data_IF_101601726194
#
_entry.id   IF_101601726194
#
_cell.length_a   1.000
_cell.length_b   1.000
_cell.length_c   1.000
_cell.angle_alpha   90.00
_cell.angle_beta   90.00
_cell.angle_gamma   90.00
#
_symmetry.space_group_name_H-M   'P 1'
#
loop_
_entity.id
_entity.type
_entity.pdbx_description
1 polymer ?
#
# COMPACT_ATOMS: atom_id res chain seq x y z
N UNK A 1 57.70 -19.79 -37.83
CA UNK A 1 56.36 -19.49 -37.12
C UNK A 1 56.51 -19.90 -36.03
N UNK A 2 56.34 -17.92 -35.44
CA UNK A 2 56.08 -17.72 -34.36
C UNK A 2 54.84 -17.52 -33.03
N UNK A 3 54.69 -17.54 -32.13
CA UNK A 3 53.97 -17.09 -31.64
C UNK A 3 52.33 -17.26 -31.14
N UNK A 4 51.95 -18.57 -30.50
CA UNK A 4 50.77 -18.80 -30.18
C UNK A 4 50.65 -18.16 -28.48
N UNK A 5 49.63 -17.64 -28.59
CA UNK A 5 49.18 -17.55 -26.96
C UNK A 5 49.54 -16.15 -26.07
N UNK A 6 48.67 -15.47 -26.16
CA UNK A 6 48.11 -14.34 -25.27
C UNK A 6 47.44 -13.15 -25.49
N UNK A 7 46.41 -13.10 -26.40
CA UNK A 7 45.21 -12.39 -26.36
C UNK A 7 43.93 -13.10 -25.99
N UNK A 8 43.63 -13.14 -24.85
CA UNK A 8 42.09 -13.48 -24.25
C UNK A 8 42.29 -13.02 -22.93
N UNK A 9 42.33 -11.53 -22.34
CA UNK A 9 42.04 -11.24 -21.29
C UNK A 9 41.65 -9.79 -21.70
N UNK A 10 41.08 -9.18 -22.34
CA UNK A 10 40.38 -7.61 -21.98
C UNK A 10 39.19 -7.45 -22.79
N UNK A 11 38.37 -8.11 -22.20
CA UNK A 11 36.98 -7.83 -23.13
C UNK A 11 35.66 -7.96 -21.90
N UNK A 12 36.70 -7.81 -20.72
CA UNK A 12 35.55 -8.32 -19.39
C UNK A 12 35.62 -6.72 -18.51
N UNK A 13 34.37 -6.03 -18.22
CA UNK A 13 34.31 -5.19 -17.34
C UNK A 13 34.14 -3.33 -18.11
N UNK A 14 32.99 -3.90 -19.00
CA UNK A 14 32.63 -2.01 -19.32
C UNK A 14 31.21 -2.82 -19.34
N UNK A 15 30.02 -2.83 -19.28
CA UNK A 15 28.47 -2.40 -19.48
C UNK A 15 27.69 -2.64 -18.59
N UNK A 16 28.04 -2.88 -17.13
CA UNK A 16 26.81 -3.71 -16.37
C UNK A 16 26.68 -2.41 -15.63
N UNK A 17 26.74 -0.94 -16.15
CA UNK A 17 25.97 0.32 -15.26
C UNK A 17 25.10 0.94 -15.79
N UNK A 18 24.15 0.64 -16.28
CA UNK A 18 22.98 1.35 -16.78
C UNK A 18 22.15 0.98 -15.08
N UNK A 19 23.16 2.02 -14.22
CA UNK A 19 21.91 2.35 -12.94
C UNK A 19 20.79 2.81 -12.94
N UNK A 20 19.70 2.34 -12.98
CA UNK A 20 18.78 2.63 -12.88
C UNK A 20 18.53 3.38 -11.93
N UNK A 21 19.10 4.63 -11.59
CA UNK A 21 18.88 5.47 -10.45
C UNK A 21 17.58 6.07 -10.61
N UNK A 22 16.61 5.13 -10.10
CA UNK A 22 15.42 5.81 -10.31
C UNK A 22 15.18 6.92 -8.72
N UNK A 23 15.80 8.12 -9.28
CA UNK A 23 15.50 9.41 -8.90
C UNK A 23 13.68 9.78 -8.38
N UNK A 24 12.98 9.07 -7.47
CA UNK A 24 11.40 9.25 -7.38
C UNK A 24 11.68 10.92 -8.10
N UNK A 25 10.94 11.49 -8.86
CA UNK A 25 10.59 13.00 -9.05
C UNK A 25 9.80 13.56 -8.12
N UNK A 26 10.16 14.13 -7.50
CA UNK A 26 9.59 14.71 -6.25
C UNK A 26 8.43 14.95 -6.74
N UNK A 27 7.49 14.24 -6.61
CA UNK A 27 6.25 14.67 -6.40
C UNK A 27 5.51 15.13 -4.65
N UNK A 28 6.13 16.26 -4.03
CA UNK A 28 5.08 17.34 -3.67
C UNK A 28 5.09 16.94 -2.17
N UNK A 29 6.35 16.10 -1.45
CA UNK A 29 5.88 16.45 0.25
C UNK A 29 7.40 16.32 0.61
N UNK A 30 7.12 16.60 1.77
CA UNK A 30 8.68 16.44 2.76
C UNK A 30 8.55 15.42 3.38
N UNK A 31 7.85 14.25 3.30
CA UNK A 31 7.66 12.73 3.66
C UNK A 31 7.17 11.88 2.84
N UNK A 32 8.18 10.54 2.66
CA UNK A 32 8.15 9.93 1.55
C UNK A 32 7.06 9.14 2.11
N UNK A 33 6.52 8.85 3.07
CA UNK A 33 5.26 7.70 3.39
C UNK A 33 4.59 8.55 4.39
N UNK A 34 3.29 7.68 4.28
CA UNK A 34 2.05 8.13 5.39
C UNK A 34 1.63 6.65 6.17
N UNK A 35 1.13 6.92 7.27
CA UNK A 35 0.96 5.95 8.23
C UNK A 35 -0.98 5.37 7.73
N UNK A 36 -0.99 4.19 7.30
CA UNK A 36 -2.32 3.64 6.85
C UNK A 36 -2.77 2.77 8.50
N UNK A 37 -3.86 2.76 8.87
CA UNK A 37 -4.39 2.43 10.00
C UNK A 37 -6.05 1.57 9.12
N UNK A 38 -5.70 0.55 9.01
CA UNK A 38 -6.72 -0.38 8.15
C UNK A 38 -7.96 -1.46 9.88
N UNK A 39 -8.88 -1.03 9.58
CA UNK A 39 -9.74 -1.66 10.82
C UNK A 39 -10.83 -2.21 10.05
N UNK A 40 -11.60 -3.65 10.25
CA UNK A 40 -12.46 -4.30 10.07
C UNK A 40 -13.50 -4.26 11.35
N UNK A 41 -14.45 -3.04 11.08
CA UNK A 41 -15.73 -2.73 12.07
C UNK A 41 -16.84 -3.47 11.36
N UNK A 42 -16.71 -4.53 11.09
CA UNK A 42 -18.43 -5.31 10.33
C UNK A 42 -18.89 -6.42 10.93
N UNK A 43 -20.10 -6.33 11.91
CA UNK A 43 -20.51 -7.83 12.80
C UNK A 43 -20.90 -8.16 11.19
N UNK A 44 -20.14 -9.82 10.99
CA UNK A 44 -21.36 -10.20 9.94
C UNK A 44 -22.78 -10.84 10.39
N UNK A 45 -22.99 -10.79 11.42
CA UNK A 45 -24.34 -11.32 11.84
C UNK A 45 -25.22 -10.55 11.06
N UNK A 46 -25.21 -9.15 10.94
CA UNK A 46 -25.79 -8.16 10.61
C UNK A 46 -25.74 -8.63 8.89
N UNK A 47 -25.50 -9.08 8.48
CA UNK A 47 -25.59 -9.62 6.82
C UNK A 47 -25.81 -10.42 7.11
N UNK A 48 -26.00 -11.85 8.14
CA UNK A 48 -26.90 -13.05 7.91
C UNK A 48 -25.36 -14.03 7.81
N UNK A 49 -24.36 -13.58 7.82
CA UNK A 49 -22.75 -14.34 7.53
C UNK A 49 -22.48 -14.58 9.44
N UNK A 50 -21.32 -15.08 9.05
CA UNK A 50 -20.17 -15.36 10.73
C UNK A 50 -20.21 -14.72 10.98
N UNK A 51 -20.37 -14.24 12.65
CA UNK A 51 -20.13 -13.29 13.08
C UNK A 51 -18.50 -12.49 13.24
N UNK A 52 -17.32 -13.16 12.81
CA UNK A 52 -15.98 -13.10 12.76
C UNK A 52 -15.90 -12.38 11.45
N UNK A 53 -16.34 -12.56 10.04
CA UNK A 53 -16.75 -12.36 8.86
C UNK A 53 -15.07 -11.81 7.96
N UNK A 54 -14.44 -12.92 8.08
CA UNK A 54 -13.27 -13.12 7.31
C UNK A 54 -12.98 -12.23 6.07
N UNK A 55 -12.07 -11.45 6.05
CA UNK A 55 -12.04 -10.53 4.73
C UNK A 55 -10.67 -10.66 4.24
N UNK A 56 -10.28 -10.44 3.27
CA UNK A 56 -9.09 -10.30 2.79
C UNK A 56 -8.74 -8.76 2.03
N UNK A 57 -8.25 -7.80 2.78
CA UNK A 57 -7.40 -6.36 1.77
C UNK A 57 -6.28 -6.47 0.81
N UNK A 58 -6.63 -6.49 -0.08
CA UNK A 58 -5.83 -6.25 -1.01
C UNK A 58 -5.40 -5.00 -1.36
N UNK A 59 -3.79 -4.38 -1.19
CA UNK A 59 -3.76 -3.46 -1.32
C UNK A 59 -2.92 -3.38 -3.02
N UNK A 60 -3.09 -2.62 -3.89
CA UNK A 60 -2.46 -2.57 -5.23
C UNK A 60 -2.01 -0.77 -5.21
N UNK A 61 -0.37 -1.09 -5.61
CA UNK A 61 0.47 0.11 -5.36
C UNK A 61 0.81 0.81 -6.68
N UNK A 62 1.21 2.48 -7.13
CA UNK A 62 2.33 2.46 -8.29
C UNK A 62 1.40 2.55 -9.55
N UNK A 63 1.80 3.25 -10.80
CA UNK A 63 1.00 3.92 -11.59
C UNK A 63 0.33 2.92 -12.08
N UNK A 64 0.63 1.21 -12.41
CA UNK A 64 0.22 0.13 -13.00
C UNK A 64 -0.27 -0.75 -11.66
N UNK A 65 -0.92 -0.08 -10.40
CA UNK A 65 -1.68 -0.70 -9.51
C UNK A 65 -1.36 -1.79 -9.38
N UNK A 66 -0.15 -2.78 -8.96
CA UNK A 66 0.33 -3.85 -9.17
C UNK A 66 0.14 -4.17 -7.81
N UNK A 67 -0.33 -5.84 -7.34
CA UNK A 67 -0.36 -6.06 -6.12
C UNK A 67 0.67 -5.77 -5.29
N UNK A 68 0.69 -5.06 -4.09
CA UNK A 68 1.35 -5.03 -3.35
C UNK A 68 1.43 -5.70 -1.91
N UNK A 69 0.53 -6.32 -1.13
CA UNK A 69 -0.01 -6.58 0.03
C UNK A 69 -1.51 -7.17 0.16
N UNK A 70 -1.46 -8.40 0.62
CA UNK A 70 -2.81 -8.84 1.39
C UNK A 70 -3.00 -9.48 2.41
N UNK A 71 -4.03 -8.69 3.14
CA UNK A 71 -3.97 -8.37 4.85
C UNK A 71 -5.39 -9.44 5.12
N UNK A 72 -4.88 -9.89 5.80
CA UNK A 72 -6.37 -10.62 6.61
C UNK A 72 -7.01 -10.46 7.74
N UNK A 73 -8.45 -9.64 8.04
CA UNK A 73 -8.63 -9.41 8.75
C UNK A 73 -10.04 -9.80 9.32
N UNK A 74 -10.89 -9.91 10.03
CA UNK A 74 -11.73 -10.59 11.34
C UNK A 74 -12.59 -9.42 11.88
N UNK A 75 -13.49 -9.69 12.28
CA UNK A 75 -14.38 -8.18 12.95
C UNK A 75 -13.88 -8.20 13.79
N UNK A 76 -13.39 -6.76 14.04
CA UNK A 76 -12.41 -5.80 15.47
C UNK A 76 -11.19 -6.16 15.22
N UNK A 77 -10.71 -6.08 13.96
CA UNK A 77 -9.10 -6.52 14.00
C UNK A 77 -8.73 -4.90 13.70
N UNK A 78 -7.28 -4.79 13.10
CA UNK A 78 -6.88 -3.76 12.56
C UNK A 78 -5.45 -3.59 12.36
N UNK A 79 -5.06 -3.42 11.65
CA UNK A 79 -3.81 -3.08 11.24
C UNK A 79 -2.83 -2.18 10.78
N UNK A 80 -1.70 -1.17 11.25
CA UNK A 80 -1.02 0.13 11.13
C UNK A 80 -0.08 -0.27 10.66
N UNK A 81 0.45 0.25 9.39
CA UNK A 81 1.74 0.07 8.23
C UNK A 81 2.03 1.45 7.88
N UNK A 82 3.05 1.68 7.83
CA UNK A 82 4.11 3.00 7.32
C UNK A 82 3.80 2.73 5.79
N UNK A 83 3.04 3.64 4.52
CA UNK A 83 3.31 3.26 3.50
C UNK A 83 4.05 4.23 2.34
N UNK A 84 4.46 3.98 1.62
CA UNK A 84 5.07 5.17 0.52
C UNK A 84 4.17 6.13 0.19
N UNK A 85 4.43 7.30 -0.22
CA UNK A 85 3.16 7.99 -0.76
C UNK A 85 3.36 7.69 -2.07
N UNK A 86 2.01 7.33 -3.01
CA UNK A 86 1.77 7.33 -4.49
C UNK A 86 0.31 6.71 -4.55
N UNK A 87 0.02 6.29 -5.60
CA UNK A 87 -1.23 5.36 -6.12
C UNK A 87 -1.06 4.55 -5.66
N UNK A 88 -2.91 4.23 -4.95
CA UNK A 88 -3.28 3.42 -4.19
C UNK A 88 -4.56 3.22 -4.76
N UNK A 89 -4.98 1.63 -4.66
CA UNK A 89 -5.95 1.10 -5.39
C UNK A 89 -6.39 0.02 -3.89
N UNK A 90 -7.46 -0.04 -3.63
CA UNK A 90 -7.77 -1.04 -1.99
C UNK A 90 -8.72 -1.88 -2.66
N UNK A 91 -8.76 -3.13 -2.61
CA UNK A 91 -10.37 -4.00 -2.54
C UNK A 91 -10.20 -5.14 -1.50
N UNK A 92 -11.54 -4.94 -1.04
CA UNK A 92 -11.79 -6.10 -0.05
C UNK A 92 -12.64 -7.28 -0.78
N UNK A 93 -11.77 -8.24 0.03
CA UNK A 93 -12.81 -9.76 -0.50
C UNK A 93 -13.63 -10.34 0.34
N UNK A 94 -14.39 -10.94 0.47
CA UNK A 94 -14.97 -11.66 1.31
C UNK A 94 -14.98 -13.24 1.19
N UNK A 95 -14.19 -14.03 2.21
CA UNK A 95 -13.73 -15.46 2.26
C UNK A 95 -15.23 -15.85 2.13
N UNK A 96 -16.44 -15.61 3.11
CA UNK A 96 -17.64 -16.42 2.92
C UNK A 96 -18.43 -15.84 1.54
N UNK A 97 -18.32 -14.98 1.18
CA UNK A 97 -19.23 -14.84 -0.19
C UNK A 97 -18.47 -15.18 -1.16
N UNK A 98 -16.86 -15.35 -1.34
CA UNK A 98 -16.15 -15.82 -2.61
C UNK A 98 -16.36 -14.80 -3.61
N UNK A 99 -16.35 -13.40 -2.95
CA UNK A 99 -16.40 -11.99 -3.76
C UNK A 99 -15.94 -10.69 -3.73
N UNK A 100 -15.45 -10.21 -4.56
CA UNK A 100 -15.69 -8.82 -4.03
C UNK A 100 -16.54 -7.84 -3.83
N UNK A 101 -16.47 -7.19 -2.66
CA UNK A 101 -16.99 -6.34 -1.88
C UNK A 101 -17.06 -5.03 -2.95
N UNK A 102 -18.02 -4.76 -3.78
CA UNK A 102 -17.52 -3.55 -4.85
C UNK A 102 -17.92 -2.27 -3.73
N UNK A 103 -18.61 -2.33 -2.82
CA UNK A 103 -18.76 -1.26 -2.31
C UNK A 103 -17.95 -0.72 -1.29
N UNK A 104 -17.03 -1.51 -0.93
CA UNK A 104 -15.66 -1.50 -0.34
C UNK A 104 -14.12 -1.16 -0.95
N UNK A 105 -14.79 -0.72 -2.23
CA UNK A 105 -13.36 -0.42 -3.15
C UNK A 105 -13.35 0.89 -3.09
N UNK A 106 -11.58 1.20 -2.53
CA UNK A 106 -11.15 2.37 -2.68
C UNK A 106 -10.23 2.80 -3.63
N UNK A 107 -10.27 4.01 -4.12
CA UNK A 107 -9.23 4.41 -5.92
C UNK A 107 -9.83 4.23 -6.83
N UNK A 108 -8.99 3.99 -7.86
CA UNK A 108 -7.60 4.38 -7.83
C UNK A 108 -7.21 5.89 -7.19
N UNK A 109 -6.40 5.85 -6.44
CA UNK A 109 -6.18 7.50 -6.17
C UNK A 109 -4.82 7.34 -5.23
N UNK A 110 -4.21 8.86 -5.18
CA UNK A 110 -3.09 9.24 -5.07
C UNK A 110 -3.19 9.66 -3.37
N UNK A 111 -2.28 8.87 -2.59
CA UNK A 111 -2.10 9.38 -0.94
C UNK A 111 -1.10 10.40 -1.35
N UNK A 112 -0.80 11.39 -0.46
CA UNK A 112 0.27 12.53 -0.09
C UNK A 112 1.04 11.63 1.13
N UNK A 113 2.27 11.98 1.06
CA UNK A 113 2.90 11.97 2.92
C UNK A 113 2.67 12.88 3.28
N UNK A 114 3.22 12.47 4.66
CA UNK A 114 2.81 13.19 5.97
C UNK A 114 1.51 13.05 6.55
N UNK A 115 0.83 11.74 6.24
CA UNK A 115 -0.98 11.94 6.38
C UNK A 115 -0.87 10.73 7.50
N UNK A 116 -1.80 10.73 8.20
CA UNK A 116 -2.26 9.56 8.84
C UNK A 116 -3.73 8.99 8.13
N UNK A 117 -4.16 8.58 7.21
CA UNK A 117 -5.14 7.75 6.36
C UNK A 117 -5.71 6.25 7.50
N UNK A 118 -7.25 6.60 7.77
CA UNK A 118 -8.07 5.47 8.16
C UNK A 118 -8.78 5.01 7.34
N UNK A 119 -8.83 3.34 7.14
CA UNK A 119 -9.70 2.85 6.32
C UNK A 119 -10.74 2.26 7.25
N UNK A 120 -11.61 2.70 7.69
CA UNK A 120 -12.82 1.79 8.23
C UNK A 120 -13.71 1.38 7.85
N UNK A 121 -13.95 -0.24 7.75
CA UNK A 121 -14.93 -0.68 7.16
C UNK A 121 -16.18 -0.56 8.17
N UNK A 122 -17.12 -0.41 7.72
CA UNK A 122 -18.58 -0.18 8.80
C UNK A 122 -19.70 -0.83 8.01
N UNK A 123 -20.62 -1.07 8.59
CA UNK A 123 -22.29 -0.79 7.87
C UNK A 123 -22.65 0.88 7.52
N UNK A 124 -23.29 1.32 6.25
CA UNK A 124 -23.84 2.55 6.30
C UNK A 124 -25.67 2.08 5.61
N UNK A 125 -27.09 1.77 6.36
CA UNK A 125 -28.01 2.08 5.95
C UNK A 125 -27.60 0.32 5.37
N UNK A 126 -26.88 -0.94 5.93
CA UNK A 126 -27.11 -2.43 5.89
C UNK A 126 -25.61 -2.29 4.20
N UNK A 127 -25.32 -1.48 3.99
CA UNK A 127 -24.43 -1.71 2.91
C UNK A 127 -22.92 -1.73 3.72
N UNK A 128 -22.51 -2.53 3.23
CA UNK A 128 -20.70 -2.51 3.62
C UNK A 128 -20.21 -1.18 3.12
N UNK A 129 -19.09 -0.48 3.84
CA UNK A 129 -18.52 0.74 2.82
C UNK A 129 -17.25 0.83 3.23
N UNK A 130 -16.08 1.07 2.89
CA UNK A 130 -14.99 1.94 3.47
C UNK A 130 -15.25 3.58 3.96
N UNK A 131 -15.00 3.78 4.93
CA UNK A 131 -15.46 5.18 5.12
C UNK A 131 -13.71 5.25 5.33
N UNK A 132 -13.25 6.42 4.56
CA UNK A 132 -11.26 7.00 4.41
C UNK A 132 -11.77 8.20 5.09
N UNK A 133 -10.60 7.92 6.24
CA UNK A 133 -10.45 9.51 7.20
C UNK A 133 -9.15 9.78 6.60
N UNK A 134 -8.98 10.95 5.89
CA UNK A 134 -7.36 11.48 6.06
C UNK A 134 -7.17 12.56 7.08
N UNK A 135 -5.83 12.43 7.85
CA UNK A 135 -5.37 13.72 9.10
C UNK A 135 -4.06 13.89 8.60
N UNK A 136 -3.70 15.27 8.79
CA UNK A 136 -2.42 15.47 8.92
C UNK A 136 -1.34 14.97 10.17
N UNK A 137 -0.21 14.31 9.82
CA UNK A 137 0.77 14.74 11.09
C UNK A 137 1.42 16.17 10.84
N UNK A 138 0.64 16.97 12.31
CA UNK A 138 1.65 17.78 12.10
C UNK A 138 3.40 17.56 12.70
N UNK A 139 4.18 17.94 11.63
CA UNK A 139 5.69 18.29 12.31
C UNK A 139 5.52 18.18 13.50
N UNK A 140 6.43 17.52 14.09
CA UNK A 140 7.31 17.47 15.60
C UNK A 140 7.76 18.92 15.77
N UNK A 141 8.12 20.22 16.10
CA UNK A 141 8.95 21.52 15.98
C UNK A 141 10.35 20.87 15.93
N UNK A 142 11.35 21.09 15.10
CA UNK A 142 12.45 20.51 15.54
C UNK A 142 12.72 21.33 16.63
N UNK A 143 13.66 20.78 17.31
CA UNK A 143 14.03 21.59 18.77
C UNK A 143 15.36 22.00 18.17
N UNK A 144 15.61 23.11 18.26
CA UNK A 144 16.68 23.66 17.68
C UNK A 144 18.02 23.92 18.83
N UNK A 145 18.91 22.63 18.64
CA UNK A 145 19.41 22.37 19.92
C UNK A 145 20.61 23.92 19.36
N UNK A 146 20.47 24.35 20.71
CA UNK A 146 21.16 26.12 20.29
C UNK A 146 23.38 25.39 20.68
#
# INVERSE_FOLDING_TARGET
MKTFLRIFSIVIFLSLLVGFSYTPAEAGGRCPTFIAHITHGIDGTKLGLSQELPVIVEVYFGPNLKLMDKIDLKFKESVTAELPRGTYLIKVYSVELKQYVETMTVGPTTIEGCKKVIFQARLVDNTPVINVIIRDLTPKPVEVAQ
#
